data_IF_692181385132
#
_entry.id   IF_692181385132
#
_cell.length_a   1.000
_cell.length_b   1.000
_cell.length_c   1.000
_cell.angle_alpha   90.00
_cell.angle_beta   90.00
_cell.angle_gamma   90.00
#
_symmetry.space_group_name_H-M   'P 1'
#
loop_
_entity.id
_entity.type
_entity.pdbx_description
1 polymer ?
#
# COMPACT_ATOMS: atom_id res chain seq x y z
N UNK A 1 6.55 -17.28 4.07
CA UNK A 1 6.59 -16.23 3.41
C UNK A 1 8.07 -15.62 3.32
N UNK A 2 8.62 -14.81 4.04
CA UNK A 2 9.59 -14.40 4.11
C UNK A 2 10.88 -14.89 3.41
N UNK A 3 11.17 -16.38 4.24
CA UNK A 3 12.29 -17.16 4.39
C UNK A 3 12.28 -17.75 2.29
N UNK A 4 11.07 -17.44 1.67
CA UNK A 4 11.50 -18.03 1.06
C UNK A 4 10.60 -17.24 -0.28
N UNK A 5 10.97 -16.13 -0.71
CA UNK A 5 11.19 -15.01 -1.22
C UNK A 5 12.00 -15.72 -2.51
N UNK A 6 11.77 -15.30 -3.80
CA UNK A 6 12.41 -15.55 -5.07
C UNK A 6 13.44 -15.04 -5.39
N UNK A 7 14.30 -15.79 -5.81
CA UNK A 7 15.56 -14.64 -6.43
C UNK A 7 15.06 -13.46 -6.97
N UNK A 8 14.39 -13.29 -7.96
CA UNK A 8 13.68 -12.61 -8.98
C UNK A 8 12.83 -11.56 -8.19
N UNK A 9 12.31 -12.15 -7.29
CA UNK A 9 11.69 -10.40 -6.41
C UNK A 9 12.51 -10.02 -5.58
N UNK A 10 13.74 -10.87 -4.53
CA UNK A 10 14.84 -10.24 -3.85
C UNK A 10 15.30 -9.40 -5.24
N UNK A 11 15.85 -9.42 -6.52
CA UNK A 11 16.63 -8.98 -7.16
C UNK A 11 16.36 -7.90 -7.36
N UNK A 12 14.67 -7.38 -8.15
CA UNK A 12 13.71 -6.38 -8.13
C UNK A 12 13.79 -5.26 -7.12
N UNK A 13 13.80 -5.53 -5.72
CA UNK A 13 13.65 -4.81 -4.92
C UNK A 13 14.65 -4.42 -4.68
N UNK A 14 15.56 -5.37 -4.55
CA UNK A 14 17.29 -4.58 -4.09
C UNK A 14 17.54 -3.16 -5.00
N UNK A 15 17.19 -3.85 -6.81
CA UNK A 15 17.57 -3.00 -7.57
C UNK A 15 16.59 -1.37 -7.45
N UNK A 16 15.26 -1.72 -7.03
CA UNK A 16 13.81 -0.66 -6.78
C UNK A 16 15.23 0.07 -5.84
N UNK A 17 15.07 -0.17 -4.63
CA UNK A 17 16.51 0.05 -3.82
C UNK A 17 16.93 0.66 -3.81
N UNK A 18 18.26 0.70 -5.05
CA UNK A 18 19.02 1.33 -5.71
C UNK A 18 18.51 2.98 -6.68
N UNK A 19 17.81 2.45 -7.20
CA UNK A 19 17.03 3.81 -7.70
C UNK A 19 16.58 4.68 -6.93
N UNK A 20 15.81 4.61 -5.69
CA UNK A 20 15.42 5.17 -4.53
C UNK A 20 16.63 5.70 -3.87
N UNK A 21 17.46 5.19 -3.69
CA UNK A 21 18.89 6.11 -2.93
C UNK A 21 19.31 6.98 -3.97
N UNK A 22 19.39 6.62 -5.15
CA UNK A 22 19.98 7.23 -6.10
C UNK A 22 19.25 8.53 -6.24
N UNK A 23 18.25 8.56 -6.78
CA UNK A 23 17.25 9.65 -6.54
C UNK A 23 17.08 10.82 -5.65
N UNK A 24 17.30 10.12 -4.70
CA UNK A 24 17.73 11.39 -3.47
C UNK A 24 19.01 12.26 -3.59
N UNK A 25 19.79 11.88 -4.18
CA UNK A 25 21.01 12.33 -3.84
C UNK A 25 21.25 13.30 -5.45
N UNK A 26 20.66 12.35 -6.54
CA UNK A 26 21.56 13.13 -7.65
C UNK A 26 20.72 14.14 -8.62
N UNK A 27 19.79 14.94 -7.78
CA UNK A 27 18.76 15.92 -7.74
C UNK A 27 18.17 15.60 -8.87
N UNK A 28 18.06 14.25 -9.08
CA UNK A 28 16.56 14.07 -9.30
C UNK A 28 14.87 14.55 -8.66
N UNK A 29 14.27 15.54 -9.53
CA UNK A 29 13.32 16.24 -9.28
C UNK A 29 12.29 15.56 -7.81
N UNK A 30 11.81 15.95 -7.21
CA UNK A 30 10.80 15.34 -6.28
C UNK A 30 9.22 14.24 -6.81
N UNK A 31 8.83 15.18 -7.86
CA UNK A 31 7.93 14.46 -8.51
C UNK A 31 7.94 13.38 -9.43
N UNK A 32 9.67 13.02 -9.83
CA UNK A 32 9.75 11.72 -10.70
C UNK A 32 10.54 10.52 -9.78
N UNK A 33 10.86 10.92 -8.36
CA UNK A 33 11.45 10.12 -7.50
C UNK A 33 10.14 8.69 -6.90
N UNK A 34 10.62 7.58 -6.89
CA UNK A 34 9.82 6.73 -6.40
C UNK A 34 9.36 6.75 -4.96
N UNK A 35 10.01 7.44 -4.27
CA UNK A 35 9.54 7.78 -2.95
C UNK A 35 8.91 6.46 -1.91
N UNK A 36 9.55 5.49 -2.08
CA UNK A 36 9.17 4.02 -2.09
C UNK A 36 9.48 3.96 -0.70
N UNK A 37 8.35 3.09 0.22
CA UNK A 37 9.00 2.74 1.56
C UNK A 37 10.10 1.95 1.71
N UNK A 38 10.17 2.00 3.59
CA UNK A 38 11.69 1.17 3.97
C UNK A 38 11.39 -0.24 3.85
N UNK A 39 12.13 -1.34 3.52
CA UNK A 39 12.10 -2.62 3.34
C UNK A 39 11.07 -3.33 4.70
N UNK A 40 11.53 -2.73 5.88
CA UNK A 40 10.88 -2.47 7.72
C UNK A 40 9.36 -2.55 7.55
N UNK A 41 8.79 -1.42 6.64
CA UNK A 41 7.69 -1.29 6.23
C UNK A 41 7.10 -2.08 5.64
N UNK A 42 7.69 -2.81 4.14
CA UNK A 42 7.02 -3.42 3.36
C UNK A 42 6.85 -4.67 4.13
N UNK A 43 7.96 -5.33 5.21
CA UNK A 43 7.70 -6.59 6.17
C UNK A 43 6.63 -6.51 6.92
N UNK A 44 5.99 -5.30 7.37
CA UNK A 44 5.20 -5.21 8.36
C UNK A 44 3.81 -5.40 7.80
N UNK A 45 4.01 -4.58 6.52
CA UNK A 45 2.66 -4.69 5.76
C UNK A 45 2.07 -6.06 4.50
N UNK A 46 3.43 -6.52 4.82
CA UNK A 46 2.84 -7.93 4.24
C UNK A 46 2.42 -9.04 5.43
N UNK A 47 3.07 -8.94 6.53
CA UNK A 47 2.56 -9.19 8.20
C UNK A 47 0.84 -9.25 8.37
N UNK A 48 0.85 -7.87 8.03
CA UNK A 48 -0.96 -7.79 8.04
C UNK A 48 -1.72 -8.19 7.63
N UNK A 49 -1.61 -7.67 5.81
CA UNK A 49 -2.06 -8.43 4.80
C UNK A 49 -2.25 -9.90 4.84
N UNK A 50 -1.21 -10.49 5.35
CA UNK A 50 -1.09 -12.05 5.25
C UNK A 50 -1.87 -12.20 6.48
N UNK A 51 -2.54 -12.05 7.59
CA UNK A 51 -3.33 -11.90 8.67
C UNK A 51 -4.71 -11.50 8.58
N UNK A 52 -4.60 -11.04 7.25
CA UNK A 52 -6.52 -10.00 6.86
C UNK A 52 -7.77 -11.01 6.75
N UNK A 53 -8.81 -10.68 6.88
CA UNK A 53 -9.73 -12.01 6.54
C UNK A 53 -9.71 -12.21 5.14
N UNK A 54 -10.78 -13.14 4.83
CA UNK A 54 -11.34 -13.06 3.59
C UNK A 54 -11.54 -12.17 2.77
N UNK A 55 -11.07 -11.48 1.57
CA UNK A 55 -11.48 -10.26 0.88
C UNK A 55 -10.47 -10.20 0.23
N UNK A 56 -10.84 -8.79 -0.50
CA UNK A 56 -9.99 -7.96 -1.38
C UNK A 56 -8.61 -7.32 -0.83
N UNK A 57 -7.56 -7.70 -1.49
CA UNK A 57 -6.24 -7.00 -0.87
C UNK A 57 -5.90 -5.56 -1.76
N UNK A 58 -6.34 -4.42 -1.31
CA UNK A 58 -5.96 -3.23 -2.24
C UNK A 58 -4.42 -2.34 -1.86
N UNK A 59 -4.51 -1.48 -3.18
CA UNK A 59 -3.04 -0.96 -2.84
C UNK A 59 -3.38 0.52 -3.23
N UNK A 60 -3.19 1.67 -2.73
CA UNK A 60 -3.75 3.00 -3.28
C UNK A 60 -2.38 3.77 -3.47
N UNK A 61 -1.40 4.03 -4.58
CA UNK A 61 -0.82 4.50 -5.05
C UNK A 61 0.83 3.36 -5.11
N UNK A 62 0.55 2.88 -6.57
CA UNK A 62 1.56 1.74 -6.63
C UNK A 62 3.63 2.19 -7.19
N UNK A 63 3.84 3.62 -7.13
CA UNK A 63 4.39 4.23 -7.78
C UNK A 63 5.43 2.94 -8.43
N UNK A 64 6.66 2.77 -8.37
CA UNK A 64 7.52 1.45 -8.57
C UNK A 64 7.23 -0.20 -8.85
N UNK A 65 5.68 -0.32 -8.15
CA UNK A 65 5.75 -1.14 -7.42
C UNK A 65 6.76 -2.38 -6.82
N UNK A 66 6.50 -1.26 -5.94
CA UNK A 66 8.24 -1.65 -4.65
C UNK A 66 7.29 -2.34 -3.10
N UNK A 67 6.11 -1.69 -2.81
CA UNK A 67 5.28 -1.89 -1.80
C UNK A 67 4.35 -3.07 -2.63
N UNK A 68 4.08 -2.82 -3.46
CA UNK A 68 3.38 -4.25 -4.24
C UNK A 68 3.99 -5.07 -4.23
N UNK A 69 5.08 -5.14 -4.49
CA UNK A 69 5.99 -6.79 -4.54
C UNK A 69 5.77 -7.37 -3.11
N UNK A 70 6.32 -6.84 -1.68
CA UNK A 70 5.51 -7.09 -0.58
C UNK A 70 4.24 -7.43 0.04
N UNK A 71 3.34 -6.52 -0.59
CA UNK A 71 2.34 -7.00 -0.78
C UNK A 71 1.81 -8.36 -1.40
N UNK A 72 2.22 -8.54 -2.51
CA UNK A 72 2.20 -9.89 -3.56
C UNK A 72 2.45 -10.94 -2.78
N UNK A 73 3.94 -11.04 -1.89
CA UNK A 73 3.91 -12.30 -1.28
C UNK A 73 3.03 -11.96 -0.18
N UNK A 74 2.45 -11.44 0.66
CA UNK A 74 1.04 -11.70 1.42
C UNK A 74 -0.39 -12.66 0.65
N UNK A 75 -0.54 -12.04 -0.64
CA UNK A 75 -1.50 -12.69 -1.27
C UNK A 75 -1.30 -13.83 -2.20
N UNK A 76 0.11 -14.26 -2.58
CA UNK A 76 0.81 -15.38 -2.91
C UNK A 76 0.64 -16.53 -1.73
N UNK A 77 0.51 -16.44 -0.30
CA UNK A 77 0.46 -17.15 0.67
C UNK A 77 -1.11 -17.34 1.08
N UNK A 78 -2.03 -16.55 0.64
CA UNK A 78 -3.21 -16.80 0.81
C UNK A 78 -4.22 -16.83 -0.37
N UNK A 79 -3.52 -17.30 -1.48
CA UNK A 79 -4.50 -17.30 -2.93
C UNK A 79 -4.85 -16.93 -3.52
N UNK A 80 -4.48 -15.25 -3.03
CA UNK A 80 -4.87 -14.02 -3.47
C UNK A 80 -4.63 -12.91 -4.42
N UNK A 81 -5.36 -12.48 -5.07
CA UNK A 81 -4.63 -11.04 -6.23
C UNK A 81 -4.39 -10.01 -5.44
N UNK A 82 -3.58 -9.26 -5.35
CA UNK A 82 -3.35 -7.85 -5.43
C UNK A 82 -4.40 -6.99 -6.56
N UNK A 83 -4.67 -6.04 -5.93
CA UNK A 83 -5.19 -4.90 -6.92
C UNK A 83 -4.37 -3.72 -6.31
N UNK A 84 -3.75 -3.37 -7.65
CA UNK A 84 -3.08 -1.85 -7.25
C UNK A 84 -3.53 -0.55 -8.04
N UNK A 85 -3.50 0.18 -7.43
CA UNK A 85 -4.10 1.84 -8.53
C UNK A 85 -2.66 2.82 -8.70
N UNK A 86 -2.38 3.39 -9.95
CA UNK A 86 -1.64 4.70 -10.38
C UNK A 86 -1.92 5.32 -11.24
N UNK A 87 -2.20 6.52 -10.71
CA UNK A 87 -2.43 7.71 -11.81
C UNK A 87 -1.53 8.24 -12.66
N UNK A 88 -0.12 7.70 -12.49
CA UNK A 88 1.11 8.45 -12.94
C UNK A 88 1.09 7.60 -14.50
N UNK A 89 1.45 7.74 -15.79
CA UNK A 89 1.55 6.24 -16.72
C UNK A 89 2.87 6.15 -16.50
N UNK A 90 3.64 6.79 -16.08
CA UNK A 90 5.13 6.59 -15.84
C UNK A 90 5.48 5.33 -14.67
N UNK A 91 4.61 5.89 -13.69
CA UNK A 91 4.97 5.14 -12.57
C UNK A 91 4.16 3.79 -12.78
N UNK A 92 3.28 3.70 -13.29
CA UNK A 92 2.46 2.22 -13.80
C UNK A 92 3.15 1.37 -14.62
N UNK A 93 3.51 2.47 -15.79
CA UNK A 93 4.91 1.66 -17.01
C UNK A 93 5.55 0.63 -16.10
N UNK A 94 6.52 1.32 -15.16
CA UNK A 94 7.44 1.12 -14.37
C UNK A 94 7.05 -0.05 -13.33
N UNK A 95 5.79 -0.02 -12.74
CA UNK A 95 5.20 -1.20 -11.91
C UNK A 95 4.96 -2.26 -12.75
N UNK A 96 4.56 -2.20 -13.82
CA UNK A 96 4.20 -3.88 -14.85
C UNK A 96 5.77 -4.04 -15.12
N UNK A 97 6.58 -3.10 -14.99
CA UNK A 97 7.98 -3.77 -15.70
C UNK A 97 8.55 -4.27 -14.54
N UNK A 98 7.94 -3.96 -13.23
CA UNK A 98 8.55 -4.33 -12.14
C UNK A 98 7.98 -5.60 -11.63
N UNK A 99 6.77 -5.75 -11.78
CA UNK A 99 5.89 -7.50 -11.77
C UNK A 99 6.33 -8.48 -12.76
N UNK A 100 6.40 -8.03 -13.98
CA UNK A 100 6.84 -8.75 -14.81
C UNK A 100 8.44 -9.24 -14.86
N UNK A 101 9.76 -8.57 -14.49
CA UNK A 101 10.90 -8.93 -13.90
C UNK A 101 10.81 -10.00 -12.80
N UNK A 102 9.83 -9.40 -11.69
CA UNK A 102 10.07 -10.44 -10.77
C UNK A 102 9.16 -11.41 -10.70
N UNK A 103 8.26 -11.70 -12.09
CA UNK A 103 7.73 -13.08 -12.41
C UNK A 103 6.11 -13.15 -11.25
N UNK A 104 5.75 -11.49 -10.82
CA UNK A 104 4.55 -11.85 -10.37
C UNK A 104 2.94 -10.87 -11.19
N UNK A 105 3.69 -11.14 -12.41
CA UNK A 105 2.21 -10.40 -13.42
C UNK A 105 1.27 -10.65 -13.22
N UNK A 106 0.83 -12.09 -13.10
CA UNK A 106 -0.23 -12.99 -12.72
C UNK A 106 -0.71 -12.77 -11.22
N UNK A 107 -0.51 -12.31 -10.32
CA UNK A 107 -0.59 -12.02 -8.91
C UNK A 107 -1.24 -10.44 -8.60
N UNK A 108 -1.12 -9.84 -9.40
CA UNK A 108 -1.13 -8.25 -9.32
C UNK A 108 -2.00 -7.71 -10.57
N UNK A 109 -3.23 -6.84 -10.58
CA UNK A 109 -3.98 -6.73 -11.60
C UNK A 109 -3.68 -5.04 -10.74
N UNK A 110 -3.10 -4.48 -12.04
CA UNK A 110 -2.76 -2.86 -12.15
C UNK A 110 -3.71 -2.28 -12.69
N UNK A 111 -4.30 -1.00 -12.03
CA UNK A 111 -5.55 -0.67 -12.85
C UNK A 111 -4.58 0.97 -12.73
N UNK A 112 -4.68 1.21 -13.92
CA UNK A 112 -4.09 3.09 -14.50
C UNK A 112 -4.66 3.81 -14.48
N UNK A 113 -5.30 4.60 -13.31
CA UNK A 113 -6.24 5.48 -13.00
C UNK A 113 -6.96 5.76 -11.86
N UNK A 114 -7.35 7.03 -10.82
CA UNK A 114 -7.66 7.18 -9.94
C UNK A 114 -8.54 6.44 -9.31
N UNK A 115 -8.45 5.76 -7.99
CA UNK A 115 -8.31 5.00 -7.26
C UNK A 115 -10.13 5.13 -7.05
N UNK A 116 -10.31 6.39 -6.61
CA UNK A 116 -11.73 6.76 -6.37
C UNK A 116 -12.99 6.40 -7.40
N UNK A 117 -12.49 6.15 -8.48
CA UNK A 117 -13.37 5.80 -9.79
C UNK A 117 -13.73 4.35 -9.55
N UNK A 118 -13.12 3.35 -8.73
CA UNK A 118 -13.05 2.06 -8.11
C UNK A 118 -13.16 1.61 -7.51
N UNK A 119 -13.11 2.17 -6.07
CA UNK A 119 -13.23 1.71 -4.58
C UNK A 119 -14.35 1.20 -4.34
N UNK A 120 -15.18 1.70 -4.74
CA UNK A 120 -16.80 1.32 -4.35
C UNK A 120 -17.20 -0.07 -5.17
N UNK A 121 -16.56 -0.45 -6.35
CA UNK A 121 -16.55 -1.84 -6.49
C UNK A 121 -15.80 -3.08 -5.88
N UNK A 122 -15.21 -3.14 -4.64
CA UNK A 122 -14.52 -3.65 -4.19
C UNK A 122 -14.95 -3.79 -2.62
N UNK A 123 -15.66 -5.23 -2.57
CA UNK A 123 -16.04 -5.35 -0.88
C UNK A 123 -16.29 -7.19 -1.15
N UNK A 124 -16.21 -7.69 -0.13
CA UNK A 124 -15.23 -6.82 1.28
C UNK A 124 -13.93 -6.73 0.91
N UNK A 125 -13.57 -5.90 1.51
CA UNK A 125 -11.70 -5.66 1.75
C UNK A 125 -11.37 -6.10 2.48
N UNK A 126 -10.29 -7.16 2.67
CA UNK A 126 -9.84 -7.28 3.92
C UNK A 126 -8.70 -6.38 4.20
N UNK A 127 -7.98 -5.79 3.52
CA UNK A 127 -6.42 -5.16 3.69
C UNK A 127 -6.69 -4.19 2.47
N UNK A 128 -6.15 -3.42 2.94
CA UNK A 128 -5.99 -1.68 2.42
C UNK A 128 -4.65 -0.84 2.35
N UNK A 129 -3.85 -1.09 1.26
CA UNK A 129 -2.86 0.17 2.09
C UNK A 129 -2.67 1.64 1.35
N UNK A 130 -2.95 2.48 1.66
CA UNK A 130 -2.93 4.21 0.94
C UNK A 130 -1.20 4.88 1.40
N UNK A 131 -0.72 5.12 0.38
CA UNK A 131 -0.01 6.20 -0.21
C UNK A 131 0.39 6.36 -1.18
N UNK A 132 -0.83 7.93 -1.12
CA UNK A 132 -0.69 8.90 -2.37
C UNK A 132 -0.24 10.04 -1.75
N UNK A 133 -0.71 11.04 -2.41
CA UNK A 133 -0.78 12.53 -2.48
C UNK A 133 -1.57 13.06 -0.63
N UNK A 134 -1.47 13.93 0.09
CA UNK A 134 -1.97 13.66 0.87
C UNK A 134 -2.93 14.71 1.68
N UNK A 135 -3.56 15.14 0.33
CA UNK A 135 -5.40 15.48 0.28
C UNK A 135 -5.96 14.22 -0.39
N UNK A 136 -5.74 13.36 -0.72
CA UNK A 136 -6.51 11.79 -0.86
C UNK A 136 -7.15 11.26 -0.16
N UNK A 137 -5.98 11.15 1.30
CA UNK A 137 -5.98 10.66 2.39
C UNK A 137 -7.37 10.19 2.96
N UNK A 138 -7.96 11.37 3.16
CA UNK A 138 -9.43 11.60 3.56
C UNK A 138 -10.05 10.67 2.76
N UNK A 139 -10.42 11.20 1.60
CA UNK A 139 -11.14 10.90 0.49
C UNK A 139 -11.33 9.23 0.52
N UNK A 140 -9.76 8.87 0.39
CA UNK A 140 -9.62 7.38 -0.04
C UNK A 140 -10.39 6.35 1.45
N UNK A 141 -9.50 7.40 2.45
CA UNK A 141 -10.37 6.62 3.66
C UNK A 141 -12.08 6.33 3.65
N UNK A 142 -12.71 7.74 3.53
CA UNK A 142 -14.28 7.12 3.61
C UNK A 142 -14.78 6.19 2.50
N UNK A 143 -14.14 6.33 1.53
CA UNK A 143 -14.01 5.42 0.36
C UNK A 143 -13.99 3.37 0.69
N UNK A 144 -12.81 3.49 1.57
CA UNK A 144 -12.67 2.21 1.81
C UNK A 144 -13.22 1.50 3.21
N UNK A 145 -13.05 2.34 4.74
CA UNK A 145 -13.50 2.10 5.81
C UNK A 145 -15.16 1.38 5.44
N UNK A 146 -15.98 1.93 4.99
CA UNK A 146 -17.20 1.23 4.90
C UNK A 146 -17.40 -0.14 4.15
N UNK A 147 -16.44 -0.51 3.43
CA UNK A 147 -16.35 -2.07 2.75
C UNK A 147 -15.18 -2.47 3.28
N UNK A 148 -14.57 -2.59 4.24
CA UNK A 148 -13.86 -3.12 5.08
C UNK A 148 -14.70 -4.75 5.80
N UNK A 149 -14.02 -5.71 5.64
CA UNK A 149 -14.23 -6.73 6.22
C UNK A 149 -14.32 -6.82 7.86
N UNK A 150 -15.21 -7.21 8.29
CA UNK A 150 -15.06 -7.61 9.78
C UNK A 150 -13.88 -8.02 10.48
N UNK A 151 -12.41 -7.66 11.13
CA UNK A 151 -11.65 -7.94 10.87
C UNK A 151 -10.51 -7.47 9.68
N UNK A 152 -10.98 -6.44 8.90
CA UNK A 152 -10.37 -5.89 7.87
C UNK A 152 -9.36 -5.00 8.77
N UNK A 153 -8.45 -4.71 7.65
CA UNK A 153 -7.36 -3.59 7.82
C UNK A 153 -7.06 -2.35 6.95
N UNK A 154 -7.03 -1.62 7.75
CA UNK A 154 -6.92 -0.22 6.43
C UNK A 154 -5.32 0.24 7.23
N UNK A 155 -4.36 0.37 6.14
CA UNK A 155 -2.85 1.28 5.83
C UNK A 155 -3.02 2.22 5.75
N UNK A 156 -2.16 3.41 6.16
CA UNK A 156 -1.97 4.95 5.74
C UNK A 156 -0.52 4.71 6.24
N UNK A 157 0.49 5.45 4.94
CA UNK A 157 1.78 5.57 5.14
C UNK A 157 1.96 7.13 5.52
N UNK A 158 2.88 7.39 5.89
CA UNK A 158 3.73 9.03 5.84
C UNK A 158 2.71 9.83 7.32
N UNK A 159 1.92 8.99 8.35
CA UNK A 159 1.51 10.04 9.09
C UNK A 159 2.24 10.92 10.37
N UNK A 160 3.72 10.19 10.66
CA UNK A 160 4.29 10.77 10.89
C UNK A 160 5.11 11.51 10.73
N UNK A 161 5.85 11.59 9.25
CA UNK A 161 6.67 12.64 8.79
C UNK A 161 5.69 14.00 7.46
N UNK A 162 4.47 13.32 7.92
CA UNK A 162 3.59 14.70 7.45
C UNK A 162 2.45 14.85 8.70
N UNK A 163 2.76 14.64 9.78
CA UNK A 163 1.46 15.40 10.49
C UNK A 163 0.70 16.25 10.04
N UNK A 164 1.52 17.55 9.99
CA UNK A 164 0.80 18.56 9.86
C UNK A 164 0.04 18.55 8.09
N UNK A 165 0.55 17.97 7.67
CA UNK A 165 -0.69 17.97 6.54
C UNK A 165 -1.55 17.02 6.47
N UNK A 166 -1.16 16.17 7.10
CA UNK A 166 -2.50 14.90 7.66
C UNK A 166 -3.31 15.05 8.78
N UNK A 167 -3.09 16.18 9.51
CA UNK A 167 -3.95 16.36 11.20
C UNK A 167 -5.52 16.35 10.69
N UNK A 168 -5.98 17.18 9.79
CA UNK A 168 -7.36 16.74 9.75
C UNK A 168 -7.60 15.19 9.37
N UNK A 169 -7.00 14.67 8.74
CA UNK A 169 -6.80 12.87 7.90
C UNK A 169 -6.69 12.29 9.99
N UNK A 170 -6.13 12.12 10.49
CA UNK A 170 -5.45 12.19 11.36
C UNK A 170 -6.87 11.95 12.30
N UNK A 171 -7.19 12.93 13.31
CA UNK A 171 -8.11 13.93 13.84
C UNK A 171 -9.60 12.34 13.47
N UNK A 172 -9.97 12.83 12.25
CA UNK A 172 -11.02 11.79 11.69
C UNK A 172 -10.63 10.40 12.07
N UNK A 173 -9.81 9.91 11.61
CA UNK A 173 -9.82 8.06 11.30
C UNK A 173 -9.30 8.00 12.94
N UNK A 174 -8.56 8.94 13.98
CA UNK A 174 -8.63 8.09 14.82
C UNK A 174 -9.68 8.52 16.16
N UNK A 175 -10.95 9.40 15.70
CA UNK A 175 -12.03 9.48 16.51
C UNK A 175 -13.21 8.81 15.65
N UNK A 176 -12.99 7.90 14.82
CA UNK A 176 -13.78 6.97 13.86
C UNK A 176 -14.38 5.79 14.19
N UNK A 177 -15.37 5.39 15.33
CA UNK A 177 -16.13 4.25 15.63
C UNK A 177 -16.35 2.95 14.79
N UNK A 178 -15.90 3.73 13.71
CA UNK A 178 -16.32 2.34 12.79
C UNK A 178 -14.78 1.29 13.02
N UNK A 179 -13.94 1.87 13.58
CA UNK A 179 -12.71 1.00 13.94
C UNK A 179 -12.32 1.11 14.44
N UNK A 180 -10.60 0.80 14.72
CA UNK A 180 -9.82 0.47 16.03
C UNK A 180 -8.89 1.57 15.44
N UNK A 181 -8.13 2.64 15.96
CA UNK A 181 -6.97 2.94 15.42
C UNK A 181 -6.16 3.17 15.93
N UNK A 182 -4.30 3.07 15.39
CA UNK A 182 -3.27 3.04 15.85
C UNK A 182 -2.11 3.72 15.20
N UNK A 183 -1.54 4.78 15.41
CA UNK A 183 -0.16 4.58 15.02
C UNK A 183 1.02 4.27 15.67
N UNK A 184 1.48 3.30 14.88
CA UNK A 184 2.70 3.02 14.56
C UNK A 184 3.88 3.59 14.34
N UNK A 185 5.03 3.31 14.96
CA UNK A 185 5.85 4.74 14.58
C UNK A 185 7.22 3.60 13.58
N UNK A 186 6.49 2.76 12.72
CA UNK A 186 7.94 2.36 11.42
C UNK A 186 7.97 3.30 10.49
N UNK A 187 8.94 3.02 9.69
CA UNK A 187 9.48 3.64 8.93
C UNK A 187 9.44 5.26 9.01
N UNK A 188 8.15 5.92 7.92
CA UNK A 188 7.65 7.18 8.32
C UNK A 188 6.58 7.64 9.07
N UNK A 189 6.40 6.66 9.66
CA UNK A 189 4.83 6.32 10.40
C UNK A 189 3.86 6.32 9.69
N UNK A 190 3.06 4.89 10.43
CA UNK A 190 1.78 4.04 9.57
C UNK A 190 0.81 3.89 10.93
N UNK A 191 -0.57 5.31 10.15
CA UNK A 191 -1.85 4.64 10.73
C UNK A 191 -2.37 3.48 10.26
N UNK A 192 -2.65 2.41 11.32
CA UNK A 192 -3.01 1.35 11.26
C UNK A 192 -4.92 1.38 12.33
N UNK A 193 -5.60 1.09 10.93
CA UNK A 193 -6.86 0.81 11.40
C UNK A 193 -7.86 -0.61 11.40
N UNK A 194 -8.26 -0.92 12.72
CA UNK A 194 -9.00 -2.38 11.77
C UNK A 194 -10.04 -2.18 12.09
N UNK A 195 -11.20 -3.03 11.43
CA UNK A 195 -13.19 -2.84 11.29
C UNK A 195 -12.69 -3.81 12.51
N UNK A 196 -13.62 -3.78 13.84
CA UNK A 196 -14.05 -4.66 14.68
C UNK A 196 -14.94 -5.97 14.31
N UNK A 197 -14.70 -7.50 14.74
CA UNK A 197 -15.07 -8.31 13.98
C UNK A 197 -16.49 -8.66 14.33
N UNK A 198 -17.06 -7.92 15.55
CA UNK A 198 -18.67 -7.67 16.05
C UNK A 198 -18.43 -6.21 16.46
N UNK A 199 -19.55 -5.51 16.11
CA UNK A 199 -19.78 -4.20 17.23
C UNK A 199 -21.15 -4.82 18.08
#
# INVERSE_FOLDING_TARGET
MFHHISPSILERMAHLEAVDARDRQDGTPKALRLRQIPPETGRFLALLAASAPAGQVLEIGASGGYSSLWLTLACMERGDQLITFEVDPNKARLARETFTIAGVSERVQLIQDDARNHLGNYQPVAFCFLDVEKDLYLPCYEMVIPNLAPGGVFVADNVISHQDQLQSFLQNAMSDVRVDALIVPIGKGLLVCRKPARL
#
